data_IF_046948126242
#
_entry.id   IF_046948126242
#
_cell.length_a   1.000
_cell.length_b   1.000
_cell.length_c   1.000
_cell.angle_alpha   90.00
_cell.angle_beta   90.00
_cell.angle_gamma   90.00
#
_symmetry.space_group_name_H-M   'P 1'
#
loop_
_entity.id
_entity.type
_entity.pdbx_description
1 polymer ?
#
# COMPACT_ATOMS: atom_id res chain seq x y z
N UNK A 1 -12.68 9.84 -8.70
CA UNK A 1 -12.12 9.10 -7.70
C UNK A 1 -13.16 7.79 -8.08
N UNK A 2 -12.93 6.32 -8.64
CA UNK A 2 -13.58 5.43 -9.10
C UNK A 2 -12.52 4.53 -8.21
N UNK A 3 -11.55 3.78 -8.76
CA UNK A 3 -10.70 2.88 -8.37
C UNK A 3 -10.18 3.11 -6.88
N UNK A 4 -10.59 2.47 -5.69
CA UNK A 4 -9.30 2.00 -4.89
C UNK A 4 -8.79 0.91 -4.77
N UNK A 5 -7.63 0.97 -4.25
CA UNK A 5 -6.54 -0.33 -4.30
C UNK A 5 -6.66 -0.38 -2.50
N UNK A 6 -7.11 -1.19 -2.02
CA UNK A 6 -6.98 -1.79 -0.68
C UNK A 6 -5.91 -2.89 -0.16
N UNK A 7 -4.94 -2.36 0.39
CA UNK A 7 -3.68 -2.95 0.93
C UNK A 7 -4.13 -3.82 2.25
N UNK A 8 -4.47 -5.01 2.38
CA UNK A 8 -4.70 -5.56 3.29
C UNK A 8 -3.47 -6.45 3.73
N UNK A 9 -2.63 -5.76 4.80
CA UNK A 9 -2.00 -6.91 5.55
C UNK A 9 -2.52 -7.03 7.22
N UNK A 10 -3.62 -7.24 7.25
CA UNK A 10 -4.16 -8.08 8.54
C UNK A 10 -3.93 -9.13 8.77
N UNK A 11 -3.09 -10.06 9.63
CA UNK A 11 -2.37 -11.13 9.47
C UNK A 11 -3.14 -11.96 10.07
N UNK A 12 -3.77 -11.47 11.16
CA UNK A 12 -4.37 -11.92 12.19
C UNK A 12 -6.42 -12.60 11.31
N UNK A 13 -6.59 -11.67 10.47
CA UNK A 13 -8.01 -12.47 9.64
C UNK A 13 -9.00 -11.96 10.36
N UNK A 14 -10.24 -12.50 10.16
CA UNK A 14 -11.42 -12.21 10.36
C UNK A 14 -11.84 -12.34 11.60
N UNK A 15 -12.54 -11.53 12.61
CA UNK A 15 -12.72 -11.90 14.32
C UNK A 15 -11.20 -11.56 14.90
N UNK A 16 -10.51 -11.30 14.70
CA UNK A 16 -9.66 -11.16 15.71
C UNK A 16 -8.49 -9.79 15.30
N UNK A 17 -8.75 -9.12 13.86
CA UNK A 17 -8.06 -7.84 13.37
C UNK A 17 -9.02 -6.72 13.62
N UNK A 18 -8.29 -5.92 14.53
CA UNK A 18 -9.44 -4.67 14.57
C UNK A 18 -9.04 -3.87 13.58
N UNK A 19 -7.64 -3.95 12.94
CA UNK A 19 -7.75 -3.55 11.83
C UNK A 19 -8.33 -3.52 10.90
N UNK A 20 -8.29 -4.68 10.58
CA UNK A 20 -9.51 -5.04 9.26
C UNK A 20 -10.77 -4.79 9.34
N UNK A 21 -11.38 -5.03 10.54
CA UNK A 21 -13.04 -4.01 11.12
C UNK A 21 -12.73 -2.43 10.50
N UNK A 22 -11.88 -1.83 11.17
CA UNK A 22 -11.58 -0.42 10.23
C UNK A 22 -11.67 -0.33 9.01
N UNK A 23 -10.99 -0.86 8.81
CA UNK A 23 -10.58 -0.17 7.54
C UNK A 23 -11.78 -1.69 6.37
N UNK A 24 -12.54 -2.15 6.69
CA UNK A 24 -14.11 -3.00 6.53
C UNK A 24 -14.97 -1.31 6.56
N UNK A 25 -15.09 -1.09 7.76
CA UNK A 25 -16.02 0.15 7.88
C UNK A 25 -15.93 0.84 7.54
N UNK A 26 -14.79 1.39 7.09
CA UNK A 26 -14.23 2.68 6.18
C UNK A 26 -14.59 2.96 5.06
N UNK A 27 -14.28 1.06 3.91
CA UNK A 27 -14.75 1.31 2.88
C UNK A 27 -16.04 0.60 2.46
N UNK A 28 -16.59 0.54 3.65
CA UNK A 28 -18.35 0.47 3.19
C UNK A 28 -19.03 1.89 3.53
N UNK A 29 -18.33 2.67 3.90
CA UNK A 29 -18.69 3.94 4.45
C UNK A 29 -18.50 5.30 3.49
N UNK A 30 -16.97 4.64 2.80
CA UNK A 30 -17.13 5.42 1.13
C UNK A 30 -17.77 4.96 -0.08
N UNK A 31 -18.13 3.50 0.34
CA UNK A 31 -18.74 2.87 -1.01
C UNK A 31 -20.38 4.03 -0.88
N UNK A 32 -20.99 3.87 0.47
CA UNK A 32 -22.51 4.42 0.45
C UNK A 32 -22.08 6.12 0.39
N UNK A 33 -21.17 6.69 0.60
CA UNK A 33 -20.91 8.24 -0.06
C UNK A 33 -20.55 8.46 -1.45
N UNK A 34 -20.03 7.14 -1.69
CA UNK A 34 -19.59 7.53 -3.12
C UNK A 34 -20.23 6.22 -4.18
N UNK A 35 -21.35 6.14 -4.38
CA UNK A 35 -21.84 4.96 -5.32
C UNK A 35 -20.74 4.84 -6.70
N UNK A 36 -21.15 3.63 -7.29
CA UNK A 36 -19.96 3.37 -8.04
C UNK A 36 -18.44 3.30 -8.45
N UNK A 37 -18.03 3.26 -6.54
CA UNK A 37 -16.94 2.65 -6.49
C UNK A 37 -16.54 1.71 -6.57
N UNK A 38 -15.52 0.91 -7.46
CA UNK A 38 -14.46 -0.19 -7.31
C UNK A 38 -13.66 -0.27 -6.35
N UNK A 39 -13.51 -1.20 -5.75
CA UNK A 39 -12.78 -1.33 -4.84
C UNK A 39 -11.64 -2.81 -4.98
N UNK A 40 -10.84 -2.46 -5.26
CA UNK A 40 -9.51 -4.18 -5.59
C UNK A 40 -9.02 -4.23 -3.94
N UNK A 41 -9.15 -5.47 -3.47
CA UNK A 41 -8.67 -5.95 -2.31
C UNK A 41 -7.13 -6.86 -2.86
N UNK A 42 -6.16 -6.13 -2.40
CA UNK A 42 -5.07 -7.06 -2.28
C UNK A 42 -4.99 -7.43 -1.15
N UNK A 43 -4.83 -8.89 -1.01
CA UNK A 43 -5.10 -9.72 0.30
C UNK A 43 -3.46 -9.95 1.08
N UNK A 44 -2.56 -9.44 1.41
CA UNK A 44 -1.37 -10.04 1.93
C UNK A 44 -1.24 -11.20 2.87
N UNK A 45 -2.65 -11.64 3.26
CA UNK A 45 -2.68 -12.72 3.87
C UNK A 45 -2.66 -13.94 3.33
N UNK A 46 -3.21 -13.83 2.30
CA UNK A 46 -3.06 -15.08 1.38
C UNK A 46 -2.27 -14.86 -0.31
N UNK A 47 -1.53 -13.53 -0.39
CA UNK A 47 -0.48 -13.24 -1.55
C UNK A 47 0.69 -13.69 -1.26
N UNK A 48 0.97 -14.79 -2.53
CA UNK A 48 2.31 -15.76 -2.28
C UNK A 48 3.40 -14.63 -3.03
N UNK A 49 3.82 -13.14 -2.37
CA UNK A 49 5.03 -12.80 -3.20
C UNK A 49 6.12 -13.18 -2.73
N UNK A 50 6.96 -13.30 -3.42
CA UNK A 50 8.19 -13.55 -2.93
C UNK A 50 9.13 -12.88 -2.44
N UNK A 51 9.97 -13.48 -1.95
CA UNK A 51 10.70 -12.05 -1.17
C UNK A 51 11.81 -11.25 -2.18
N UNK A 52 12.44 -10.71 -2.50
CA UNK A 52 13.03 -9.55 -3.81
C UNK A 52 14.41 -10.28 -3.31
N UNK A 53 14.81 -10.99 -4.46
CA UNK A 53 15.95 -11.49 -4.81
C UNK A 53 17.05 -10.62 -6.40
N UNK A 54 18.04 -10.84 -5.79
CA UNK A 54 18.99 -10.16 -7.31
C UNK A 54 18.67 -10.53 -8.26
N UNK A 55 18.51 -12.06 -8.79
CA UNK A 55 17.50 -12.59 -9.62
C UNK A 55 15.62 -11.98 -10.11
N UNK A 56 15.20 -12.07 -9.55
CA UNK A 56 13.74 -11.20 -9.14
C UNK A 56 13.75 -9.90 -9.54
N UNK A 57 14.87 -9.36 -8.74
CA UNK A 57 14.59 -7.52 -9.27
C UNK A 57 15.26 -7.49 -10.58
N UNK A 58 16.11 -8.33 -11.21
CA UNK A 58 16.64 -7.97 -12.96
C UNK A 58 15.26 -8.42 -13.52
N UNK A 59 14.74 -9.51 -12.92
CA UNK A 59 13.29 -10.27 -13.97
C UNK A 59 12.16 -8.90 -14.19
N UNK A 60 12.14 -8.08 -13.16
CA UNK A 60 11.18 -7.52 -12.66
C UNK A 60 11.52 -6.30 -13.57
N UNK A 61 12.33 -5.63 -13.41
CA UNK A 61 12.60 -4.61 -14.54
C UNK A 61 12.96 -4.74 -15.90
N UNK A 62 13.74 -6.06 -16.23
CA UNK A 62 12.69 -6.76 -17.70
C UNK A 62 11.69 -6.52 -18.38
N UNK A 63 10.90 -6.99 -17.75
CA UNK A 63 9.84 -7.26 -17.68
C UNK A 63 8.74 -5.81 -17.95
N UNK A 64 9.16 -4.49 -17.13
CA UNK A 64 9.01 -3.40 -16.77
C UNK A 64 9.31 -2.49 -18.16
N UNK A 65 10.54 -3.13 -18.73
CA UNK A 65 11.47 -1.70 -19.63
C UNK A 65 10.51 -2.65 -21.02
N UNK A 66 9.95 -3.98 -21.17
CA UNK A 66 9.25 -4.22 -21.91
C UNK A 66 8.16 -3.61 -22.31
N UNK A 67 7.77 -3.62 -21.29
CA UNK A 67 5.72 -3.25 -21.29
C UNK A 67 5.45 -4.54 -21.21
N UNK A 68 6.09 -5.51 -20.72
CA UNK A 68 5.33 -6.72 -20.61
C UNK A 68 4.16 -6.91 -19.73
N UNK A 69 2.66 -8.05 -19.59
CA UNK A 69 2.18 -8.28 -18.49
C UNK A 69 2.28 -9.30 -18.21
N UNK A 70 2.96 -9.10 -16.98
CA UNK A 70 3.27 -10.41 -15.88
C UNK A 70 2.67 -10.33 -14.45
N UNK A 71 2.33 -11.13 -13.94
CA UNK A 71 1.87 -11.43 -12.87
C UNK A 71 2.52 -10.53 -11.52
N UNK A 72 4.04 -10.49 -11.64
CA UNK A 72 4.79 -10.20 -10.95
C UNK A 72 5.19 -8.43 -10.81
N UNK A 73 4.20 -7.71 -11.94
CA UNK A 73 4.02 -6.30 -12.19
C UNK A 73 2.81 -5.72 -11.51
N UNK A 74 1.97 -7.20 -11.22
CA UNK A 74 0.57 -6.79 -10.76
C UNK A 74 0.19 -5.58 -9.55
N UNK A 75 1.47 -5.68 -8.62
CA UNK A 75 1.48 -4.97 -7.21
C UNK A 75 1.71 -3.60 -7.64
N UNK A 76 2.70 -3.20 -8.74
CA UNK A 76 2.96 -1.96 -9.33
C UNK A 76 1.95 -1.32 -10.39
N UNK A 77 1.15 -2.33 -11.22
CA UNK A 77 0.33 -1.71 -12.31
C UNK A 77 -0.90 -1.40 -11.13
N UNK A 78 -1.47 -2.11 -10.50
CA UNK A 78 -2.37 -1.71 -9.46
C UNK A 78 -2.32 -0.58 -8.59
N UNK A 79 -0.63 -0.45 -8.20
CA UNK A 79 -0.66 0.68 -7.48
C UNK A 79 -0.78 1.98 -8.52
N UNK A 80 -0.16 2.29 -10.06
CA UNK A 80 0.11 3.35 -10.29
C UNK A 80 -1.55 3.80 -10.46
N UNK A 81 -2.46 2.78 -10.82
CA UNK A 81 -4.08 3.29 -11.60
C UNK A 81 -4.86 3.36 -10.51
N UNK A 82 -4.81 2.92 -9.72
CA UNK A 82 -5.66 3.99 -8.20
C UNK A 82 -5.51 5.34 -8.16
N UNK A 83 -6.83 5.59 -7.80
CA UNK A 83 -7.28 6.82 -7.78
C UNK A 83 -7.15 7.08 -6.01
N UNK A 84 -7.47 6.15 -5.09
CA UNK A 84 -6.92 6.10 -3.67
C UNK A 84 -6.26 4.96 -3.27
N UNK A 85 -5.64 5.04 -2.48
CA UNK A 85 -4.87 3.78 -1.83
C UNK A 85 -5.29 3.66 -0.40
N UNK A 86 -5.58 2.40 0.08
CA UNK A 86 -5.94 2.55 1.29
C UNK A 86 -4.96 1.11 2.18
N UNK A 87 -4.47 1.20 2.78
CA UNK A 87 -3.37 0.39 3.37
C UNK A 87 -3.70 0.15 5.32
N UNK A 88 -4.14 -1.04 5.62
CA UNK A 88 -4.47 -2.08 6.48
C UNK A 88 -3.50 -2.76 6.93
N UNK A 89 -3.23 -2.07 7.95
CA UNK A 89 -1.72 -2.46 8.48
C UNK A 89 -1.94 -2.57 9.97
N UNK A 90 -1.70 -4.00 10.79
CA UNK A 90 -1.83 -3.42 12.62
C UNK A 90 -0.10 -3.38 12.69
N UNK A 91 -0.40 -2.04 13.87
CA UNK A 91 0.73 -1.68 14.23
C UNK A 91 1.70 -3.07 15.15
N UNK A 92 3.02 -3.77 14.24
CA UNK A 92 3.70 -5.07 14.48
C UNK A 92 5.27 -4.40 14.90
N UNK A 93 6.15 -4.59 15.62
CA UNK A 93 7.32 -4.43 15.92
C UNK A 93 8.04 -2.80 15.65
N UNK A 94 7.10 -1.67 16.32
CA UNK A 94 7.11 -0.30 15.61
C UNK A 94 7.19 0.21 14.30
N UNK A 95 6.55 -1.05 13.41
CA UNK A 95 6.37 -0.76 12.17
C UNK A 95 4.62 -1.69 11.51
N UNK A 96 5.29 -2.49 10.61
CA UNK A 96 3.69 -3.40 10.30
C UNK A 96 4.23 -4.67 10.05
N UNK A 97 3.48 -5.55 9.52
CA UNK A 97 3.76 -7.25 9.19
C UNK A 97 4.94 -6.72 7.88
N UNK A 98 5.63 -7.85 7.50
CA UNK A 98 6.64 -8.06 6.80
C UNK A 98 5.79 -8.47 5.18
N UNK A 99 5.04 -8.62 5.35
CA UNK A 99 3.99 -9.27 4.22
C UNK A 99 3.81 -7.71 3.51
N UNK A 100 3.69 -6.66 3.90
CA UNK A 100 3.33 -5.22 3.85
C UNK A 100 4.96 -4.54 3.07
N UNK A 101 6.06 -5.05 3.81
CA UNK A 101 7.07 -4.53 3.04
C UNK A 101 7.74 -5.55 1.67
N UNK A 102 7.24 -6.32 1.86
CA UNK A 102 7.36 -7.56 0.37
C UNK A 102 6.35 -6.88 -0.53
N UNK A 103 5.43 -6.23 -0.28
CA UNK A 103 4.15 -5.69 -1.46
C UNK A 103 4.55 -4.44 -1.67
N UNK A 104 5.56 -3.47 -0.91
CA UNK A 104 6.00 -2.42 -1.25
C UNK A 104 6.93 -2.53 -2.30
N UNK A 105 7.78 -3.49 -1.67
CA UNK A 105 8.99 -3.80 -3.06
C UNK A 105 8.50 -4.24 -4.36
N UNK A 106 7.42 -4.80 -4.52
CA UNK A 106 7.21 -5.42 -5.86
C UNK A 106 6.34 -3.94 -6.16
N UNK A 107 6.11 -3.29 -5.81
CA UNK A 107 4.82 -1.99 -5.96
C UNK A 107 5.67 -0.78 -6.82
N UNK A 108 7.00 -0.51 -5.89
CA UNK A 108 7.94 0.25 -6.07
C UNK A 108 8.79 -0.27 -7.91
N UNK A 109 8.17 -0.46 -9.10
CA UNK A 109 8.76 -0.43 -9.99
C UNK A 109 9.00 0.28 -10.99
N UNK A 110 10.55 0.46 -10.99
CA UNK A 110 10.81 1.58 -12.23
C UNK A 110 10.19 1.96 -13.63
N UNK A 111 9.53 2.72 -14.33
CA UNK A 111 8.99 3.03 -15.67
C UNK A 111 7.59 2.58 -15.17
N UNK A 112 6.79 1.87 -13.86
CA UNK A 112 5.23 2.05 -13.71
C UNK A 112 4.99 2.71 -12.30
N UNK A 113 5.58 3.00 -11.21
CA UNK A 113 5.07 3.75 -10.21
C UNK A 113 5.93 5.01 -10.16
N UNK A 114 7.27 4.82 -10.35
CA UNK A 114 8.54 6.49 -10.53
C UNK A 114 9.10 6.01 -11.75
N UNK A 115 9.70 7.21 -11.60
CA UNK A 115 10.78 7.06 -12.77
C UNK A 115 11.61 8.68 -12.44
N UNK A 116 12.93 8.79 -13.56
CA UNK A 116 13.21 9.78 -12.92
C UNK A 116 12.99 10.65 -14.60
N UNK A 117 13.00 11.96 -14.79
CA UNK A 117 13.69 13.25 -15.40
C UNK A 117 15.24 13.23 -16.25
N UNK A 118 15.07 13.82 -17.39
CA UNK A 118 16.04 14.04 -17.78
C UNK A 118 17.43 14.74 -17.09
N UNK A 119 17.17 15.27 -16.28
CA UNK A 119 18.20 15.83 -15.19
C UNK A 119 18.28 14.56 -13.75
N UNK A 120 17.67 13.92 -14.20
CA UNK A 120 18.56 12.82 -12.61
C UNK A 120 17.18 13.13 -11.90
N UNK A 121 16.44 13.85 -11.68
CA UNK A 121 15.62 14.03 -10.72
C UNK A 121 14.47 13.09 -10.63
N UNK A 122 13.95 12.17 -9.67
CA UNK A 122 12.94 11.31 -9.28
C UNK A 122 11.53 11.93 -9.71
N UNK A 123 10.90 11.10 -10.18
CA UNK A 123 9.20 11.55 -10.16
C UNK A 123 8.55 10.59 -10.17
N UNK A 124 7.45 10.44 -9.35
CA UNK A 124 6.60 9.55 -8.93
C UNK A 124 5.43 9.17 -10.61
N UNK A 125 5.17 8.18 -10.66
CA UNK A 125 3.54 7.86 -11.71
C UNK A 125 2.76 7.30 -11.28
N UNK A 126 2.21 7.60 -10.19
CA UNK A 126 0.90 6.82 -9.80
C UNK A 126 -0.03 7.99 -9.62
N UNK A 127 -1.19 7.41 -9.99
CA UNK A 127 -2.20 8.51 -9.93
C UNK A 127 -3.37 8.92 -9.03
N UNK A 128 -2.82 7.86 -7.41
CA UNK A 128 -3.54 8.29 -6.63
C UNK A 128 -3.82 9.75 -5.89
N UNK A 129 -4.54 10.49 -5.68
CA UNK A 129 -4.79 11.50 -5.10
C UNK A 129 -4.29 11.15 -3.82
N UNK A 130 -4.72 10.93 -3.05
CA UNK A 130 -4.38 9.88 -1.60
C UNK A 130 -4.23 8.53 -1.43
N UNK A 131 -3.26 8.60 -0.27
CA UNK A 131 -3.22 7.33 0.78
C UNK A 131 -3.55 7.40 2.06
N UNK A 132 -4.11 6.70 2.09
CA UNK A 132 -5.39 6.37 3.88
C UNK A 132 -4.46 5.15 4.39
N UNK A 133 -3.41 5.59 5.50
CA UNK A 133 -3.09 3.97 6.51
C UNK A 133 -3.76 4.49 7.69
N UNK A 134 -4.14 2.82 7.85
CA UNK A 134 -5.35 2.27 8.73
C UNK A 134 -4.84 1.53 9.81
N UNK A 135 -4.29 2.11 11.16
CA UNK A 135 -3.48 1.47 11.80
C UNK A 135 -4.54 0.92 13.29
N UNK A 136 -4.09 -0.48 14.31
CA UNK A 136 -3.96 -0.44 15.15
C UNK A 136 -3.30 -0.56 16.35
N UNK A 137 -3.30 -0.30 17.50
CA UNK A 137 -1.94 -0.06 18.10
C UNK A 137 -2.74 -1.13 19.76
N UNK A 138 -1.56 -1.37 20.25
CA UNK A 138 -1.96 -2.21 21.98
C UNK A 138 -1.78 -1.56 22.54
N UNK A 139 -1.53 -0.15 22.42
CA UNK A 139 -1.31 1.10 23.42
C UNK A 139 -0.74 2.41 22.68
N UNK A 140 -0.22 3.30 23.47
CA UNK A 140 0.13 5.16 22.88
C UNK A 140 1.26 4.25 22.04
N UNK A 141 1.36 5.01 20.55
CA UNK A 141 2.60 4.89 19.70
C UNK A 141 3.04 5.92 20.24
N UNK A 142 2.97 6.66 20.17
CA UNK A 142 4.03 8.17 20.97
C UNK A 142 4.54 8.41 19.65
N UNK A 143 5.61 8.75 19.43
CA UNK A 143 6.71 9.06 18.35
C UNK A 143 7.38 8.09 17.78
N UNK A 144 6.88 6.69 18.00
CA UNK A 144 7.40 5.69 16.95
C UNK A 144 6.23 4.90 16.06
N UNK A 145 5.73 5.85 15.52
CA UNK A 145 4.93 5.12 14.11
C UNK A 145 6.05 5.08 12.78
N UNK A 146 6.65 4.79 13.08
CA UNK A 146 7.52 4.08 11.88
C UNK A 146 6.57 3.10 10.88
N UNK A 147 6.18 2.47 10.93
CA UNK A 147 4.94 2.17 9.79
C UNK A 147 4.16 3.14 9.02
N UNK A 148 3.76 4.13 9.37
CA UNK A 148 3.15 5.08 8.90
C UNK A 148 4.09 6.40 8.40
N UNK A 149 5.39 6.50 9.05
CA UNK A 149 6.40 7.40 7.94
C UNK A 149 7.18 7.05 6.78
N UNK A 150 7.03 5.24 7.18
CA UNK A 150 7.90 4.60 5.76
C UNK A 150 6.96 4.51 4.71
N UNK A 151 5.62 3.78 5.23
CA UNK A 151 4.63 3.92 4.16
C UNK A 151 4.18 5.70 3.32
N UNK A 152 4.08 6.78 3.86
CA UNK A 152 4.21 8.40 3.92
C UNK A 152 5.70 8.30 2.90
N UNK A 153 6.38 8.30 3.04
CA UNK A 153 7.85 8.01 2.36
C UNK A 153 8.09 7.67 1.02
N UNK A 154 7.31 6.13 1.19
CA UNK A 154 7.08 5.76 -0.18
C UNK A 154 6.33 5.80 -1.04
N UNK A 155 4.72 6.62 -0.22
CA UNK A 155 3.68 7.39 -1.11
C UNK A 155 4.14 8.93 -1.77
N UNK A 156 5.25 9.20 -1.05
CA UNK A 156 6.11 10.48 -1.71
C UNK A 156 6.79 10.14 -2.66
N UNK A 157 7.68 9.18 -2.61
CA UNK A 157 8.10 8.83 -3.66
C UNK A 157 7.51 8.34 -5.02
N UNK A 158 6.38 7.59 -4.96
CA UNK A 158 4.97 7.46 -6.00
C UNK A 158 4.52 8.57 -6.52
N UNK A 159 4.82 9.75 -5.98
CA UNK A 159 3.54 11.19 -6.15
C UNK A 159 2.54 10.93 -5.78
N UNK A 160 2.23 10.09 -4.84
CA UNK A 160 1.41 10.61 -3.88
C UNK A 160 1.15 11.51 -2.48
N UNK A 161 1.50 12.64 -2.69
CA UNK A 161 1.79 13.93 -1.56
C UNK A 161 0.89 13.60 -0.48
N UNK A 162 -0.43 13.59 -0.78
CA UNK A 162 -1.56 13.56 0.34
C UNK A 162 -2.22 12.20 0.70
N UNK A 163 -0.86 12.20 2.13
CA UNK A 163 -1.51 11.01 3.10
C UNK A 163 -1.84 11.05 4.50
N UNK A 164 -2.29 10.65 4.37
CA UNK A 164 -3.34 10.35 6.12
C UNK A 164 -3.56 9.29 6.85
N UNK A 165 -2.54 9.48 8.56
CA UNK A 165 -2.74 7.97 9.49
C UNK A 165 -4.12 8.26 10.29
N UNK A 166 -4.70 7.23 9.96
CA UNK A 166 -6.14 7.04 10.73
C UNK A 166 -5.58 5.90 11.94
N UNK A 167 -5.47 6.46 12.91
CA UNK A 167 -4.61 5.12 14.05
C UNK A 167 -6.00 5.14 15.21
N UNK A 168 -6.45 4.07 15.93
CA UNK A 168 -6.61 3.28 17.20
C UNK A 168 -5.85 3.01 17.99
N UNK A 169 -5.83 3.45 19.35
CA UNK A 169 -5.03 2.74 20.43
C UNK A 169 -5.96 2.08 21.05
N UNK A 170 -5.91 1.20 22.12
CA UNK A 170 -6.53 0.63 23.21
C UNK A 170 -6.59 1.50 24.23
N UNK A 171 -7.50 2.25 25.05
CA UNK A 171 -7.79 2.87 25.91
C UNK A 171 -7.78 2.16 26.85
N UNK A 172 -6.80 1.71 27.88
CA UNK A 172 -7.06 1.17 29.01
C UNK A 172 -8.28 1.56 30.00
#
# INVERSE_FOLDING_TARGET
>A
MKQVLWINSCMRGAGQSRTLELCRTFLEELRVRRPGLEVAERDLTRAELPVMTAELSRRREELAAEGREDPLLLPAREMARADLVVVGAPYWDLGFPAALKVYLEWACTLGITFGYTQAGEQRGLCRAERLIYITTAGGPLEDRNFGYEYVRGVAGMLGIINTQDRKSTRLN
#
